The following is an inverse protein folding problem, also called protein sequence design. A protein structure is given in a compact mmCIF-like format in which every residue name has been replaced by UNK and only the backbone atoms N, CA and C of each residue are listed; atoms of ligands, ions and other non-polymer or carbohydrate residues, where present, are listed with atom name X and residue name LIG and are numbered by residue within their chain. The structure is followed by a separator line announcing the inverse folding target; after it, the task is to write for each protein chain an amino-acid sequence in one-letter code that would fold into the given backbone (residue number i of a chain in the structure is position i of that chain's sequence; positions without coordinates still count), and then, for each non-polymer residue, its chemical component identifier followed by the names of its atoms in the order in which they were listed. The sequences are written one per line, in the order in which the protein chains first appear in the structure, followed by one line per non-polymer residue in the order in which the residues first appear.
data_IF_467413558398
#
_entry.id   IF_467413558398
#
_cell.length_a   1.000
_cell.length_b   1.000
_cell.length_c   1.000
_cell.angle_alpha   90.00
_cell.angle_beta   90.00
_cell.angle_gamma   90.00
#
_symmetry.space_group_name_H-M   'P 1'
#
loop_
_entity.id
_entity.type
_entity.pdbx_description
1 polymer ?
#
# COMPACT_ATOMS: atom_id res chain seq x y z
N UNK A 1 13.04 -20.87 2.53
CA UNK A 1 12.27 -20.57 3.34
C UNK A 1 12.17 -19.55 4.51
N UNK A 2 11.79 -18.56 3.41
CA UNK A 2 11.06 -17.47 4.85
C UNK A 2 10.47 -17.33 5.89
N UNK A 3 11.15 -17.46 7.27
CA UNK A 3 10.13 -17.48 8.23
C UNK A 3 9.03 -17.06 8.32
N UNK A 4 7.48 -16.97 9.01
CA UNK A 4 6.56 -16.02 8.67
C UNK A 4 6.44 -14.92 9.91
N UNK A 5 8.00 -15.45 10.68
CA UNK A 5 8.18 -14.08 11.83
C UNK A 5 9.08 -13.25 11.27
N UNK A 6 9.93 -13.49 10.24
CA UNK A 6 10.45 -12.49 9.55
C UNK A 6 9.57 -11.90 8.94
N UNK A 7 8.63 -12.42 8.06
CA UNK A 7 8.35 -11.26 6.89
C UNK A 7 7.70 -10.54 8.08
N UNK A 8 6.69 -10.83 9.10
CA UNK A 8 5.66 -9.94 9.94
C UNK A 8 6.67 -8.85 10.23
N UNK A 9 7.95 -9.63 10.70
CA UNK A 9 8.76 -8.36 11.37
C UNK A 9 9.40 -7.11 10.70
N UNK A 10 9.70 -7.96 9.64
CA UNK A 10 9.72 -7.28 7.72
C UNK A 10 8.76 -6.03 7.37
N UNK A 11 7.20 -6.56 7.52
CA UNK A 11 6.49 -5.58 7.30
C UNK A 11 5.99 -4.69 8.45
N UNK A 12 5.89 -4.23 9.21
CA UNK A 12 6.20 -3.92 10.80
C UNK A 12 7.68 -2.83 10.63
N UNK A 13 8.57 -3.06 10.19
CA UNK A 13 9.72 -2.36 9.71
C UNK A 13 9.40 -1.07 8.44
N UNK A 14 9.43 -2.10 7.54
CA UNK A 14 9.49 -1.53 6.44
C UNK A 14 8.41 -1.13 5.44
N UNK A 15 7.35 -1.51 6.19
CA UNK A 15 5.84 -1.05 5.28
C UNK A 15 6.23 0.37 5.10
N UNK A 16 6.00 1.11 6.63
CA UNK A 16 5.79 2.87 6.22
C UNK A 16 7.45 3.21 5.68
N UNK A 17 8.06 2.80 6.29
CA UNK A 17 9.43 3.25 6.11
C UNK A 17 9.88 3.71 4.71
N UNK A 18 9.70 2.23 3.99
CA UNK A 18 10.30 1.70 3.00
C UNK A 18 8.86 2.08 2.06
N UNK A 19 7.91 1.06 1.71
CA UNK A 19 7.06 1.07 0.81
C UNK A 19 6.41 2.06 0.53
N UNK A 20 5.28 2.64 1.27
CA UNK A 20 4.66 3.85 1.74
C UNK A 20 5.71 5.38 1.28
N UNK A 21 6.45 5.29 1.85
CA UNK A 21 6.81 6.53 2.42
C UNK A 21 7.95 6.90 0.78
N UNK A 22 8.85 5.57 0.12
CA UNK A 22 9.41 5.86 -1.20
C UNK A 22 8.00 6.12 -2.07
N UNK A 23 7.40 5.22 -2.04
CA UNK A 23 5.81 5.29 -3.26
C UNK A 23 5.44 6.67 -3.20
N UNK A 24 4.94 7.49 -2.02
CA UNK A 24 5.33 8.76 -2.04
C UNK A 24 6.01 9.73 -2.33
N UNK A 25 7.10 9.70 -2.02
CA UNK A 25 8.52 10.40 -2.41
C UNK A 25 8.54 10.66 -4.09
N UNK A 26 8.14 9.59 -4.37
CA UNK A 26 8.26 9.53 -6.47
C UNK A 26 6.63 9.81 -6.71
N UNK A 27 6.24 9.60 -6.51
CA UNK A 27 4.66 10.47 -7.41
C UNK A 27 4.75 11.48 -7.23
N UNK A 28 4.47 12.19 -9.23
CA UNK A 28 4.30 13.38 -9.31
C UNK A 28 3.58 14.26 -8.86
N UNK A 29 3.39 14.70 -8.10
CA UNK A 29 2.55 16.00 -7.70
C UNK A 29 2.50 17.11 -8.28
N UNK A 30 3.21 17.35 -9.09
CA UNK A 30 3.09 18.84 -9.56
C UNK A 30 1.78 18.99 -10.36
N UNK A 31 1.19 20.24 -10.17
CA UNK A 31 0.34 20.69 -10.90
C UNK A 31 -1.18 20.21 -10.53
N UNK A 32 -1.01 19.09 -9.38
CA UNK A 32 -2.30 18.36 -8.71
C UNK A 32 -3.45 19.99 -8.16
N UNK A 33 -4.42 19.78 -8.32
CA UNK A 33 -5.44 20.95 -7.13
C UNK A 33 -5.23 20.98 -5.65
N UNK A 34 -5.22 21.96 -5.13
CA UNK A 34 -4.52 21.52 -3.25
C UNK A 34 -5.98 20.50 -3.12
N UNK A 35 -7.23 20.93 -3.01
CA UNK A 35 -7.58 19.47 -2.75
C UNK A 35 -7.15 17.99 -2.65
N UNK A 36 -6.78 17.46 -3.92
CA UNK A 36 -6.00 16.66 -4.56
C UNK A 36 -5.31 16.37 -3.81
N UNK A 37 -4.32 17.27 -3.27
CA UNK A 37 -2.79 17.34 -3.05
C UNK A 37 -3.48 16.44 -1.07
N UNK A 38 -4.41 17.23 -0.64
CA UNK A 38 -4.83 17.14 1.06
C UNK A 38 -5.56 15.66 1.15
N UNK A 39 -6.42 15.60 -0.19
CA UNK A 39 -6.67 14.19 0.48
C UNK A 39 -5.72 13.27 0.02
N UNK A 40 -4.66 12.93 -0.71
CA UNK A 40 -3.74 12.29 -1.02
C UNK A 40 -2.45 12.11 0.15
N UNK A 41 -2.19 13.38 0.84
CA UNK A 41 -1.85 13.36 2.04
C UNK A 41 -2.69 12.57 3.20
N UNK A 42 -4.16 13.14 3.60
CA UNK A 42 -4.80 12.45 4.23
C UNK A 42 -4.71 11.03 4.05
N UNK A 43 -4.89 10.37 2.95
CA UNK A 43 -5.01 8.84 2.69
C UNK A 43 -3.63 8.11 3.18
N UNK A 44 -2.03 8.35 2.60
CA UNK A 44 -1.15 8.44 2.97
C UNK A 44 -1.03 8.09 4.43
N UNK A 45 -1.42 9.14 5.01
CA UNK A 45 -1.11 9.11 6.44
C UNK A 45 -1.89 8.25 7.46
N UNK A 46 -3.20 8.00 6.74
CA UNK A 46 -4.02 7.15 7.11
C UNK A 46 -3.56 5.26 6.89
N UNK A 47 -3.17 5.28 6.00
CA UNK A 47 -2.61 4.14 5.50
C UNK A 47 -1.12 4.02 6.36
N UNK A 48 -0.46 4.72 6.66
CA UNK A 48 0.86 4.67 7.71
C UNK A 48 0.58 4.19 8.96
N UNK A 49 -0.95 4.77 9.48
CA UNK A 49 -0.98 4.31 10.53
C UNK A 49 -1.52 2.98 10.71
N UNK A 50 -2.10 2.39 9.40
CA UNK A 50 -2.46 0.89 9.79
C UNK A 50 -1.03 -0.40 9.89
N UNK A 51 0.09 0.40 9.87
CA UNK A 51 1.02 -0.38 10.65
C UNK A 51 0.76 -1.39 11.82
N UNK A 52 0.55 -0.73 12.74
CA UNK A 52 0.10 -0.63 13.99
C UNK A 52 -0.80 -2.35 14.24
N UNK A 53 -1.37 -2.62 13.11
CA UNK A 53 -1.84 -3.91 13.12
C UNK A 53 -1.47 -4.83 12.15
N UNK A 54 -0.18 -4.74 11.97
CA UNK A 54 0.75 -5.82 11.24
C UNK A 54 1.22 -6.24 12.84
N UNK A 55 0.56 -7.97 12.91
CA UNK A 55 0.56 -8.54 14.21
C UNK A 55 0.87 -10.30 13.75
N UNK A 56 0.16 -10.39 12.45
CA UNK A 56 0.38 -11.69 11.86
C UNK A 56 0.38 -11.16 10.38
N UNK A 57 1.06 -12.69 9.37
CA UNK A 57 0.80 -12.90 7.85
C UNK A 57 -0.99 -12.60 7.64
N UNK A 58 -2.05 -12.62 8.36
CA UNK A 58 -3.19 -12.73 8.27
C UNK A 58 -3.96 -11.76 8.69
N UNK A 59 -3.45 -11.26 10.05
CA UNK A 59 -3.88 -9.55 9.96
C UNK A 59 -3.13 -8.53 8.79
N UNK A 60 -1.95 -9.01 8.45
CA UNK A 60 -1.40 -7.75 7.40
C UNK A 60 -2.50 -7.93 5.75
N UNK A 61 -2.64 -9.29 5.72
CA UNK A 61 -3.71 -9.24 4.83
C UNK A 61 -5.05 -8.85 4.79
N UNK A 62 -5.32 -9.05 6.14
CA UNK A 62 -6.68 -8.47 6.40
C UNK A 62 -6.96 -7.17 5.78
N UNK A 63 -5.88 -6.25 6.27
CA UNK A 63 -5.52 -4.54 6.52
C UNK A 63 -5.32 -4.60 5.05
N UNK A 64 -4.60 -5.01 4.10
CA UNK A 64 -4.20 -4.97 2.96
C UNK A 64 -5.03 -5.01 2.15
N UNK A 65 -6.77 -5.63 2.21
CA UNK A 65 -7.40 -6.26 1.57
C UNK A 65 -8.73 -5.54 1.97
N UNK A 66 -8.65 -4.81 3.45
CA UNK A 66 -9.63 -4.16 3.54
C UNK A 66 -9.53 -2.85 3.85
N UNK A 67 -9.04 -2.23 4.66
CA UNK A 67 -8.44 -0.82 4.93
C UNK A 67 -7.31 0.23 4.45
N UNK A 68 -6.10 -0.49 3.56
CA UNK A 68 -5.75 -0.12 2.73
C UNK A 68 -6.60 0.35 1.40
N UNK A 69 -7.31 -0.96 0.67
CA UNK A 69 -8.47 -0.70 -0.39
C UNK A 69 -9.00 0.36 -0.30
N UNK A 70 -9.58 0.49 1.26
CA UNK A 70 -11.01 1.47 1.52
C UNK A 70 -10.20 2.68 1.38
N UNK A 71 -8.78 3.25 1.85
CA UNK A 71 -8.48 4.37 1.66
C UNK A 71 -8.21 5.05 0.29
N UNK A 72 -7.69 3.84 -0.28
CA UNK A 72 -6.75 4.32 -2.04
C UNK A 72 -8.31 4.25 -2.92
N UNK A 73 -9.63 3.58 -2.33
CA UNK A 73 -10.74 4.06 -2.88
C UNK A 73 -11.63 5.51 -2.84
N UNK A 74 -11.17 5.70 -1.69
CA UNK A 74 -11.26 7.44 -1.39
C UNK A 74 -10.43 8.41 -2.42
N UNK A 75 -9.41 8.15 -2.13
CA UNK A 75 -8.38 8.96 -2.59
C UNK A 75 -8.77 8.91 -4.91
N UNK A 76 -9.27 7.44 -5.17
CA UNK A 76 -9.76 7.26 -6.40
C UNK A 76 -10.98 8.23 -7.02
N UNK A 77 -12.22 8.66 -5.89
CA UNK A 77 -12.92 9.13 -6.32
C UNK A 77 -12.59 10.67 -6.85
N UNK A 78 -11.10 10.92 -6.34
CA UNK A 78 -10.65 12.03 -6.75
C UNK A 78 -9.69 12.24 -7.63
N UNK A 79 -8.90 11.40 -7.96
CA UNK A 79 -8.17 11.08 -9.11
C UNK A 79 -7.78 9.90 -9.24
N UNK A 80 -8.25 8.87 -9.63
CA UNK A 80 -8.08 7.89 -9.96
C UNK A 80 -6.74 7.36 -10.37
N UNK A 81 -5.58 8.51 -11.52
CA UNK A 81 -4.62 8.36 -11.71
C UNK A 81 -3.42 8.08 -10.72
N UNK A 82 -3.56 9.63 -9.83
CA UNK A 82 -2.92 9.43 -8.61
C UNK A 82 -2.71 7.99 -7.68
N UNK A 83 -4.18 7.43 -7.50
CA UNK A 83 -4.34 6.68 -7.00
C UNK A 83 -3.89 5.21 -7.42
N UNK A 84 -3.86 4.82 -8.46
CA UNK A 84 -3.07 3.93 -9.19
C UNK A 84 -1.70 3.93 -9.08
N UNK A 85 -1.14 5.15 -9.76
CA UNK A 85 0.51 5.01 -9.66
C UNK A 85 0.65 5.07 -8.16
N UNK A 86 0.38 5.44 -7.07
CA UNK A 86 0.31 5.35 -5.83
C UNK A 86 0.74 4.01 -5.31
N UNK A 87 -0.37 3.47 -4.86
CA UNK A 87 -0.13 1.84 -4.78
C UNK A 87 0.61 1.01 -5.55
N UNK A 88 0.53 1.55 -7.38
CA UNK A 88 1.40 0.01 -7.78
C UNK A 88 2.73 0.58 -7.22
N UNK A 89 3.08 2.19 -6.86
CA UNK A 89 4.31 2.21 -6.22
C UNK A 89 4.78 1.45 -5.19
N UNK A 90 3.81 1.47 -4.01
CA UNK A 90 4.12 0.66 -2.76
C UNK A 90 3.90 -0.58 -3.07
N UNK A 91 3.09 -1.45 -3.95
CA UNK A 91 3.32 -2.60 -4.14
C UNK A 91 4.52 -3.10 -4.78
N UNK A 92 5.07 -2.56 -5.62
CA UNK A 92 6.61 -2.49 -6.18
C UNK A 92 7.67 -2.35 -5.03
N UNK A 93 7.97 -1.03 -4.54
CA UNK A 93 8.78 -1.32 -3.05
C UNK A 93 8.42 -2.24 -2.30
N UNK A 94 7.03 -3.39 -1.87
CA UNK A 94 7.35 -4.04 -1.07
C UNK A 94 7.60 -5.33 -1.54
N UNK A 95 7.27 -5.52 -3.03
CA UNK A 95 7.80 -6.96 -3.56
C UNK A 95 9.58 -6.62 -3.60
N UNK A 96 10.32 -5.30 -3.53
CA UNK A 96 11.70 -5.57 -3.39
C UNK A 96 12.31 -5.71 -1.89
N UNK A 97 10.95 -6.05 -1.30
CA UNK A 97 11.49 -7.15 -0.14
C UNK A 97 11.42 -8.26 -0.42
N UNK A 98 12.86 -8.76 -0.32
CA UNK A 98 12.54 -10.61 -0.25
C UNK A 98 12.09 -11.33 0.93
N UNK A 99 11.76 -11.14 1.70
CA UNK A 99 10.68 -11.68 2.79
C UNK A 99 9.62 -11.76 1.98
N UNK A 100 9.07 -10.59 1.76
CA UNK A 100 7.81 -10.15 1.24
C UNK A 100 7.56 -11.19 -0.10
N UNK A 101 8.18 -10.66 -1.19
CA UNK A 101 8.41 -11.18 -2.60
C UNK A 101 8.21 -13.06 -2.26
N UNK A 102 8.82 -13.74 -0.80
CA UNK A 102 9.15 -15.41 -1.12
C UNK A 102 7.79 -15.86 0.22
N UNK A 103 7.07 -15.04 0.54
CA UNK A 103 5.89 -15.21 1.39
C UNK A 103 5.01 -15.46 0.40
N UNK A 104 3.15 -15.34 1.51
CA UNK A 104 2.12 -15.52 1.01
C UNK A 104 1.54 -14.28 0.63
N UNK A 105 2.49 -12.67 1.29
CA UNK A 105 2.01 -11.47 1.06
C UNK A 105 2.12 -10.69 -0.63
N UNK A 106 3.04 -11.73 -0.59
CA UNK A 106 3.15 -11.51 -2.44
C UNK A 106 1.64 -11.67 -3.29
N UNK A 107 0.78 -13.07 -3.00
CA UNK A 107 0.26 -13.05 -3.78
C UNK A 107 -1.15 -11.86 -3.32
N UNK A 108 -1.41 -11.76 -1.86
CA UNK A 108 -2.06 -10.80 -1.40
C UNK A 108 -1.59 -9.00 -1.93
N UNK A 109 -0.84 -8.87 -2.48
CA UNK A 109 -0.63 -7.55 -2.88
C UNK A 109 -0.48 -7.51 -4.73
N UNK A 110 -0.37 -8.49 -5.33
CA UNK A 110 -0.98 -8.92 -6.51
C UNK A 110 -2.61 -8.78 -6.48
N UNK A 111 -2.97 -9.37 -5.52
CA UNK A 111 -4.63 -9.07 -5.47
C UNK A 111 -5.14 -7.65 -5.18
N UNK A 112 -4.26 -7.35 -4.65
CA UNK A 112 -4.66 -5.94 -3.80
C UNK A 112 -4.94 -4.94 -5.59
N UNK A 113 -3.51 -5.46 -6.20
CA UNK A 113 -3.23 -4.36 -7.50
C UNK A 113 -4.37 -4.70 -7.97
N UNK A 114 -4.84 -5.82 -8.63
CA UNK A 114 -5.41 -6.43 -9.38
C UNK A 114 -7.06 -5.80 -9.31
N UNK A 115 -7.47 -5.84 -7.45
CA UNK A 115 -8.95 -5.62 -7.12
C UNK A 115 -9.03 -4.52 -7.46
N UNK A 116 -7.97 -3.44 -6.88
CA UNK A 116 -8.36 -1.86 -7.68
C UNK A 116 -8.36 -1.28 -8.35
N UNK A 117 -7.43 -2.36 -10.04
CA UNK A 117 -7.73 -1.82 -11.22
C UNK A 117 -9.34 -2.65 -11.52
N UNK A 118 -9.95 -3.39 -11.36
CA UNK A 118 -10.86 -4.45 -11.66
C UNK A 118 -12.12 -3.44 -11.47
N UNK A 119 -11.84 -2.62 -10.02
CA UNK A 119 -13.10 -1.70 -9.52
C UNK A 119 -13.02 -0.43 -10.43
N UNK A 120 -12.51 -0.28 -11.76
CA UNK A 120 -12.54 0.76 -12.71
C UNK A 120 -13.74 0.49 -13.92
N UNK A 121 -14.41 -0.63 -13.73
CA UNK A 121 -15.80 -1.07 -14.30
C UNK A 121 -17.02 -1.37 -13.47
#
# INVERSE_FOLDING_TARGET
MTSGVDVVKTMRYKFVRYCVNKAYAEVDLKDLPAEVLNAFDDVVNQIRDLEKYFTSIEAIAKVLRGEVLEKLNALRERSPALAEEFLKRVVEHCMELEEVADSPLRDVFQELLRRFNEAKK
#
